data_IF_759306706666
#
_entry.id   IF_759306706666
#
_cell.length_a   1.000
_cell.length_b   1.000
_cell.length_c   1.000
_cell.angle_alpha   90.00
_cell.angle_beta   90.00
_cell.angle_gamma   90.00
#
_symmetry.space_group_name_H-M   'P 1'
#
loop_
_entity.id
_entity.type
_entity.pdbx_description
1 polymer ?
#
# COMPACT_ATOMS: atom_id res chain seq x y z
N UNK A 1 -35.58 -17.41 0.43
CA UNK A 1 -34.94 -16.76 -0.77
C UNK A 1 -34.54 -15.57 -0.41
N UNK A 2 -35.53 -14.97 0.58
CA UNK A 2 -35.22 -13.46 1.12
C UNK A 2 -34.00 -12.91 1.90
N UNK A 3 -33.28 -13.76 2.68
CA UNK A 3 -32.14 -13.75 3.78
C UNK A 3 -30.87 -13.93 2.91
N UNK A 4 -30.99 -14.53 1.42
CA UNK A 4 -29.62 -14.50 1.43
C UNK A 4 -29.42 -13.41 0.31
N UNK A 5 -30.20 -12.76 -0.57
CA UNK A 5 -30.12 -11.42 -0.89
C UNK A 5 -29.34 -9.65 -0.11
N UNK A 6 -30.10 -10.49 1.33
CA UNK A 6 -29.74 -9.55 2.64
C UNK A 6 -28.46 -9.44 2.69
N UNK A 7 -27.94 -10.49 3.18
CA UNK A 7 -26.06 -10.89 2.66
C UNK A 7 -25.66 -10.67 1.77
N UNK A 8 -25.54 -10.89 0.63
CA UNK A 8 -24.82 -10.28 -0.19
C UNK A 8 -25.05 -8.27 -0.46
N UNK A 9 -25.93 -8.47 0.24
CA UNK A 9 -26.19 -6.74 -0.26
C UNK A 9 -25.29 -6.19 1.05
N UNK A 10 -24.87 -6.53 1.80
CA UNK A 10 -23.93 -6.05 3.11
C UNK A 10 -22.83 -6.10 2.29
N UNK A 11 -22.52 -7.69 2.21
CA UNK A 11 -21.46 -7.65 1.66
C UNK A 11 -20.64 -6.90 0.49
N UNK A 12 -21.37 -6.37 -0.41
CA UNK A 12 -21.39 -5.47 -1.67
C UNK A 12 -20.97 -3.94 -0.67
N UNK A 13 -21.88 -4.28 0.05
CA UNK A 13 -21.62 -2.26 1.04
C UNK A 13 -19.77 -2.44 2.02
N UNK A 14 -20.07 -3.13 2.59
CA UNK A 14 -18.45 -3.72 2.92
C UNK A 14 -17.57 -3.80 1.82
N UNK A 15 -17.40 -4.62 0.66
CA UNK A 15 -16.60 -4.50 -0.65
C UNK A 15 -16.61 -2.84 -0.81
N UNK A 16 -17.59 -2.08 -0.77
CA UNK A 16 -17.66 -0.46 -1.27
C UNK A 16 -16.54 0.41 -0.56
N UNK A 17 -16.51 -0.21 1.08
CA UNK A 17 -16.33 0.91 1.99
C UNK A 17 -14.86 0.63 2.00
N UNK A 18 -14.04 -0.90 1.82
CA UNK A 18 -12.59 -0.89 1.99
C UNK A 18 -12.07 -0.42 0.67
N UNK A 19 -12.64 -0.47 -0.25
CA UNK A 19 -11.88 0.55 -1.92
C UNK A 19 -11.42 2.05 -1.56
N UNK A 20 -12.15 3.07 -0.27
CA UNK A 20 -11.75 3.92 -0.07
C UNK A 20 -10.38 4.35 0.27
N UNK A 21 -10.15 3.26 0.91
CA UNK A 21 -8.85 3.54 2.30
C UNK A 21 -7.56 2.69 1.00
N UNK A 22 -7.70 2.48 -0.13
CA UNK A 22 -6.76 2.54 -0.78
C UNK A 22 -6.10 3.62 -2.02
N UNK A 23 -6.96 4.37 -1.87
CA UNK A 23 -6.55 5.41 -3.08
C UNK A 23 -5.41 6.53 -2.81
N UNK A 24 -5.02 6.01 -1.37
CA UNK A 24 -3.69 6.78 -0.91
C UNK A 24 -2.23 5.75 -1.27
N UNK A 25 -2.72 4.86 -1.59
CA UNK A 25 -1.45 3.75 -1.91
C UNK A 25 -0.65 4.72 -3.70
N UNK A 26 0.02 5.34 -3.70
CA UNK A 26 1.27 5.36 -5.22
C UNK A 26 1.56 4.54 -5.68
N UNK A 27 1.88 3.01 -5.23
CA UNK A 27 2.01 1.75 -6.24
C UNK A 27 0.99 1.11 -6.49
N UNK A 28 -0.10 1.51 -6.19
CA UNK A 28 -1.65 1.38 -6.69
C UNK A 28 -1.66 1.62 -8.18
N UNK A 29 -1.03 3.07 -8.32
CA UNK A 29 -1.04 3.69 -9.59
C UNK A 29 0.06 3.95 -10.44
N UNK A 30 1.19 3.62 -9.88
CA UNK A 30 1.99 3.04 -10.82
C UNK A 30 1.33 2.27 -12.09
N UNK A 31 2.33 2.31 -13.32
CA UNK A 31 1.79 1.52 -14.35
C UNK A 31 3.12 0.57 -14.81
N UNK A 32 4.06 0.80 -13.88
CA UNK A 32 5.23 -0.19 -14.14
C UNK A 32 5.30 -1.38 -12.99
N UNK A 33 5.79 -2.14 -13.40
CA UNK A 33 5.66 -3.96 -12.96
C UNK A 33 6.75 -4.88 -12.95
N UNK A 34 7.98 -4.98 -12.10
CA UNK A 34 9.09 -5.82 -11.71
C UNK A 34 8.26 -7.14 -11.61
N UNK A 35 8.65 -8.44 -12.41
CA UNK A 35 8.21 -9.97 -12.03
C UNK A 35 9.19 -10.46 -11.07
N UNK A 36 8.92 -10.82 -10.36
CA UNK A 36 10.32 -11.56 -9.28
C UNK A 36 9.21 -12.46 -9.03
N UNK A 37 10.31 -13.98 -9.14
CA UNK A 37 9.92 -15.10 -8.46
C UNK A 37 10.29 -15.63 -6.96
N UNK A 38 9.38 -15.40 -5.94
CA UNK A 38 9.01 -15.92 -4.37
C UNK A 38 10.47 -16.35 -4.33
N UNK A 39 11.28 -16.28 -3.09
CA UNK A 39 12.45 -17.44 -2.81
C UNK A 39 11.82 -18.45 -1.49
N UNK A 40 12.40 -19.45 -1.27
CA UNK A 40 12.36 -20.02 -0.10
C UNK A 40 11.83 -19.95 1.11
N UNK A 41 10.85 -18.77 1.92
CA UNK A 41 11.12 -18.59 2.97
C UNK A 41 10.51 -17.02 3.17
N UNK A 42 10.91 -16.49 1.55
CA UNK A 42 10.40 -15.37 1.74
C UNK A 42 8.88 -14.93 1.66
N UNK A 43 8.56 -13.70 2.24
CA UNK A 43 7.25 -13.31 2.60
C UNK A 43 7.07 -11.99 1.72
N UNK A 44 5.57 -11.40 1.13
CA UNK A 44 5.37 -9.99 0.56
C UNK A 44 6.04 -8.42 1.61
N UNK A 45 6.08 -8.55 2.62
CA UNK A 45 6.89 -8.09 3.30
C UNK A 45 8.56 -7.29 2.82
N UNK A 46 8.95 -8.91 2.82
CA UNK A 46 10.04 -9.19 2.79
C UNK A 46 11.29 -8.46 1.08
N UNK A 47 10.12 -9.09 0.64
CA UNK A 47 10.48 -8.79 -1.29
C UNK A 47 9.68 -7.04 -0.74
N UNK A 48 8.77 -6.64 -0.59
CA UNK A 48 8.30 -5.27 -0.37
C UNK A 48 9.72 -4.13 0.11
N UNK A 49 10.53 -4.64 1.43
CA UNK A 49 11.32 -4.12 1.95
C UNK A 49 12.63 -3.99 0.78
N UNK A 50 12.62 -4.83 0.22
CA UNK A 50 13.79 -4.68 -0.58
C UNK A 50 13.88 -3.83 -1.80
N UNK A 51 12.73 -3.46 -2.75
CA UNK A 51 11.98 -2.31 -3.35
C UNK A 51 11.33 -1.58 -2.81
N UNK A 52 11.24 -1.06 -1.49
CA UNK A 52 10.94 0.28 -0.80
C UNK A 52 12.31 0.88 -0.08
N UNK A 53 12.02 2.66 -0.79
CA UNK A 53 13.91 2.86 0.30
C UNK A 53 13.39 3.40 1.55
N UNK A 54 12.04 3.15 2.29
CA UNK A 54 11.84 3.65 3.37
C UNK A 54 10.78 2.42 3.72
N UNK A 55 11.05 2.35 5.38
CA UNK A 55 9.68 1.43 6.21
C UNK A 55 8.24 1.40 6.09
N UNK A 56 8.01 3.14 6.01
CA UNK A 56 6.64 3.38 5.23
C UNK A 56 6.07 2.54 3.79
N UNK A 57 6.98 3.28 2.93
CA UNK A 57 7.00 3.02 1.87
C UNK A 57 6.73 1.04 1.87
N UNK A 58 7.41 0.65 2.49
CA UNK A 58 7.25 -1.07 2.20
C UNK A 58 6.18 -1.50 2.44
N UNK A 59 5.08 -0.96 3.54
CA UNK A 59 4.34 -1.44 4.17
C UNK A 59 2.78 -1.21 3.11
N UNK A 60 3.08 0.03 2.58
CA UNK A 60 2.45 0.40 1.18
C UNK A 60 2.89 -0.18 -0.07
N UNK A 61 3.68 -0.74 -0.25
CA UNK A 61 4.24 -1.54 -1.63
C UNK A 61 3.62 -3.04 -1.09
N UNK A 62 3.70 -3.40 0.29
CA UNK A 62 3.09 -4.85 0.44
C UNK A 62 1.64 -5.12 0.35
N UNK A 63 0.94 -3.60 0.32
CA UNK A 63 -0.24 -3.65 0.44
C UNK A 63 -0.55 -3.64 -0.90
N UNK A 64 0.35 -3.61 -2.09
CA UNK A 64 0.25 -3.04 -3.24
C UNK A 64 0.27 -4.66 -4.20
N UNK A 65 1.64 -5.08 -3.27
CA UNK A 65 1.47 -6.13 -4.02
C UNK A 65 0.35 -7.64 -3.77
N UNK A 66 0.05 -7.18 -2.55
CA UNK A 66 -1.27 -8.30 -2.38
C UNK A 66 -2.08 -7.92 -3.51
N UNK A 67 -2.98 -7.04 -3.34
CA UNK A 67 -3.70 -6.42 -3.99
C UNK A 67 -3.62 -6.38 -5.92
N UNK A 68 -2.59 -6.38 -6.32
CA UNK A 68 -1.57 -6.72 -7.08
C UNK A 68 -2.29 -8.49 -7.89
N UNK A 69 -1.52 -9.14 -7.03
CA UNK A 69 -1.45 -10.93 -7.02
C UNK A 69 -2.66 -11.16 -6.45
N UNK A 70 -3.83 -10.57 -6.10
CA UNK A 70 -4.63 -11.53 -5.28
C UNK A 70 -4.35 -12.34 -4.25
N UNK A 71 -3.17 -11.99 -3.62
CA UNK A 71 -2.89 -12.46 -2.11
C UNK A 71 -3.58 -12.62 -1.15
N UNK A 72 -3.39 -13.63 -0.43
CA UNK A 72 -4.14 -13.17 1.11
C UNK A 72 -3.68 -12.19 1.67
N UNK A 73 -4.47 -11.86 3.00
CA UNK A 73 -3.93 -10.59 3.76
C UNK A 73 -2.62 -10.39 4.62
N UNK A 74 -2.80 -11.84 4.86
CA UNK A 74 -1.35 -12.04 5.98
C UNK A 74 0.22 -12.11 5.02
N UNK A 75 -0.16 -11.87 3.82
CA UNK A 75 1.22 -11.70 3.09
C UNK A 75 1.90 -12.62 2.64
N UNK A 76 1.04 -14.16 2.69
CA UNK A 76 2.05 -15.46 2.72
C UNK A 76 2.01 -15.54 0.78
N UNK A 77 3.06 -15.93 0.89
CA UNK A 77 3.40 -16.33 -0.39
C UNK A 77 4.33 -17.70 -0.84
N UNK A 78 3.65 -18.71 -1.60
CA UNK A 78 4.46 -19.92 -1.82
C UNK A 78 5.66 -19.53 -2.54
N UNK A 79 7.03 -20.38 -2.27
CA UNK A 79 8.49 -20.29 -3.19
C UNK A 79 8.05 -20.64 -4.47
N UNK A 80 8.28 -20.34 -5.44
CA UNK A 80 8.72 -20.24 -7.20
C UNK A 80 7.16 -19.81 -7.86
N UNK A 81 6.48 -19.06 -6.93
CA UNK A 81 5.34 -18.14 -7.28
C UNK A 81 5.76 -17.11 -8.07
N UNK A 82 5.33 -16.57 -9.27
CA UNK A 82 6.24 -14.97 -9.55
C UNK A 82 5.33 -14.07 -9.29
N UNK A 83 5.63 -12.75 -8.43
CA UNK A 83 4.78 -11.83 -8.55
C UNK A 83 4.82 -10.90 -9.01
N UNK A 84 4.41 -9.66 -9.50
CA UNK A 84 4.44 -8.47 -10.20
C UNK A 84 4.31 -7.47 -9.02
N UNK A 85 5.41 -7.12 -9.17
CA UNK A 85 5.68 -6.02 -8.38
C UNK A 85 5.88 -4.40 -8.79
N UNK A 86 4.58 -3.65 -7.90
CA UNK A 86 4.61 -2.53 -8.67
C UNK A 86 5.50 -1.32 -8.08
N UNK A 87 6.24 -0.97 -9.16
CA UNK A 87 7.28 0.35 -8.70
C UNK A 87 6.97 1.22 -8.94
N UNK A 88 7.57 2.06 -8.09
CA UNK A 88 7.29 4.10 -8.66
C UNK A 88 8.66 4.63 -9.19
N UNK A 89 8.99 5.03 -10.26
CA UNK A 89 9.59 5.66 -10.31
C UNK A 89 10.40 6.59 -9.41
N UNK A 90 12.05 6.55 -9.33
CA UNK A 90 12.38 7.77 -8.40
C UNK A 90 12.28 8.54 -8.27
N UNK A 91 11.79 9.30 -8.90
CA UNK A 91 11.22 10.92 -8.89
C UNK A 91 9.78 10.97 -8.50
N UNK A 92 8.93 9.91 -8.52
CA UNK A 92 7.64 9.95 -7.64
C UNK A 92 7.80 9.45 -6.30
N UNK A 93 8.33 8.49 -6.33
CA UNK A 93 9.08 7.95 -4.66
C UNK A 93 9.81 9.60 -4.05
N UNK A 94 10.26 10.33 -4.80
CA UNK A 94 10.72 11.62 -4.15
C UNK A 94 9.23 12.25 -3.29
N UNK A 95 8.39 12.65 -4.60
CA UNK A 95 7.08 13.23 -4.52
C UNK A 95 6.20 12.52 -3.12
N UNK A 96 5.99 11.05 -3.81
CA UNK A 96 5.35 10.42 -2.32
C UNK A 96 6.16 10.47 -0.75
N UNK A 97 7.49 10.87 -0.89
CA UNK A 97 8.48 11.08 0.22
C UNK A 97 7.80 12.40 0.94
N UNK A 98 7.97 13.47 -0.25
CA UNK A 98 7.26 14.98 0.25
C UNK A 98 5.99 15.47 0.81
N UNK A 99 5.23 14.18 0.10
CA UNK A 99 3.95 14.40 0.62
C UNK A 99 3.36 14.08 1.84
N UNK A 100 4.15 13.10 2.26
CA UNK A 100 4.41 12.35 3.22
C UNK A 100 4.87 13.33 4.38
N UNK A 101 5.91 14.35 4.13
CA UNK A 101 6.65 15.03 5.07
C UNK A 101 5.89 16.41 5.24
N UNK A 102 5.06 16.50 4.55
CA UNK A 102 4.14 17.64 4.36
C UNK A 102 3.07 17.60 5.46
N UNK A 103 2.49 16.25 5.93
CA UNK A 103 1.53 16.28 7.01
C UNK A 103 2.28 16.42 8.38
N UNK A 104 3.34 15.90 8.87
CA UNK A 104 4.48 15.71 9.92
C UNK A 104 4.69 17.38 10.23
N UNK A 105 4.75 17.97 8.79
CA UNK A 105 5.49 19.53 9.21
C UNK A 105 4.62 20.50 9.76
N UNK A 106 2.83 20.49 9.61
CA UNK A 106 1.56 21.01 9.58
C UNK A 106 1.73 21.35 11.36
N UNK A 107 2.64 20.53 12.50
CA UNK A 107 2.13 20.41 13.42
C UNK A 107 2.99 21.04 14.33
N UNK A 108 4.29 21.80 14.20
CA UNK A 108 5.04 22.65 14.70
C UNK A 108 4.84 24.41 14.27
N UNK A 109 3.78 24.89 14.72
CA UNK A 109 3.70 26.59 14.75
C UNK A 109 4.95 26.65 15.76
N UNK A 110 5.36 27.66 15.25
CA UNK A 110 6.39 28.88 16.10
C UNK A 110 5.65 29.20 16.47
N UNK A 111 6.22 29.05 18.04
CA UNK A 111 5.35 29.79 19.18
C UNK A 111 6.64 31.22 19.01
N UNK A 112 5.47 32.42 18.33
CA UNK A 112 5.67 33.58 17.99
C UNK A 112 4.96 33.92 19.67
N UNK A 113 5.78 33.86 20.14
CA UNK A 113 5.03 35.01 22.02
C UNK A 113 6.01 36.37 21.54
N UNK A 114 5.08 37.25 20.92
CA UNK A 114 5.17 38.82 20.83
C UNK A 114 4.18 39.51 20.94
N UNK A 115 3.55 39.62 21.96
CA UNK A 115 2.51 40.71 22.31
C UNK A 115 2.70 40.90 23.54
N UNK A 116 3.15 41.77 24.80
CA UNK A 116 3.19 43.46 24.58
C UNK A 116 4.39 43.28 25.63
#
# INVERSE_FOLDING_TARGET
MKRIGLVLSVFALIWMGVSALHLTNPYLRSSDFIEVSVMRGENVWSIARKYATKETMAEELEEAIIEVNGLAPDGSVAAGRRLQIPVLEPAEQLQAMAEHKSLDTVARAPYNDVTD
#
